data_IF_538256999904
#
_entry.id   IF_538256999904
#
_cell.length_a   1.000
_cell.length_b   1.000
_cell.length_c   1.000
_cell.angle_alpha   90.00
_cell.angle_beta   90.00
_cell.angle_gamma   90.00
#
_symmetry.space_group_name_H-M   'P 1'
#
loop_
_entity.id
_entity.type
_entity.pdbx_description
1 polymer ?
#
# COMPACT_ATOMS: atom_id res chain seq x y z
N UNK A 1 -14.65 -35.52 -28.03
CA UNK A 1 -14.01 -35.33 -26.54
C UNK A 1 -13.32 -33.68 -27.29
N UNK A 2 -14.12 -32.92 -26.63
CA UNK A 2 -13.29 -31.38 -27.06
C UNK A 2 -14.23 -30.39 -25.95
N UNK A 3 -14.86 -31.31 -24.93
CA UNK A 3 -15.54 -30.23 -24.42
C UNK A 3 -15.03 -30.57 -22.57
N UNK A 4 -14.12 -31.34 -22.33
CA UNK A 4 -13.20 -31.39 -20.91
C UNK A 4 -12.13 -30.26 -20.47
N UNK A 5 -11.61 -29.77 -21.71
CA UNK A 5 -10.81 -28.47 -21.49
C UNK A 5 -11.11 -26.79 -21.18
N UNK A 6 -12.33 -27.14 -22.03
CA UNK A 6 -13.01 -25.49 -21.62
C UNK A 6 -13.49 -25.45 -20.28
N UNK A 7 -13.87 -26.79 -19.58
CA UNK A 7 -14.24 -26.56 -18.08
C UNK A 7 -13.27 -26.12 -17.04
N UNK A 8 -12.58 -26.84 -17.39
CA UNK A 8 -10.94 -26.81 -16.30
C UNK A 8 -10.56 -25.25 -16.49
N UNK A 9 -10.85 -24.95 -17.77
CA UNK A 9 -9.91 -23.51 -17.64
C UNK A 9 -10.62 -22.07 -16.90
N UNK A 10 -12.00 -22.63 -16.85
CA UNK A 10 -13.03 -21.96 -16.32
C UNK A 10 -13.05 -21.52 -14.65
N UNK A 11 -12.65 -22.75 -13.71
CA UNK A 11 -12.33 -23.14 -12.80
C UNK A 11 -11.13 -22.32 -12.29
N UNK A 12 -10.16 -22.71 -13.04
CA UNK A 12 -8.44 -22.01 -12.70
C UNK A 12 -9.04 -20.48 -12.62
N UNK A 13 -9.43 -19.87 -13.61
CA UNK A 13 -9.53 -18.37 -13.31
C UNK A 13 -10.29 -18.23 -12.44
N UNK A 14 -11.28 -18.81 -11.99
CA UNK A 14 -12.42 -18.36 -11.12
C UNK A 14 -11.62 -18.24 -9.17
N UNK A 15 -10.68 -19.42 -9.19
CA UNK A 15 -9.87 -19.77 -8.24
C UNK A 15 -8.97 -18.59 -7.65
N UNK A 16 -8.27 -17.68 -8.88
CA UNK A 16 -7.35 -17.42 -9.07
C UNK A 16 -7.86 -15.53 -8.79
N UNK A 17 -9.33 -15.53 -9.48
CA UNK A 17 -9.83 -13.90 -8.55
C UNK A 17 -10.79 -14.15 -7.26
N UNK A 18 -10.68 -15.18 -6.28
CA UNK A 18 -11.14 -15.24 -5.08
C UNK A 18 -9.84 -14.70 -4.25
N UNK A 19 -8.80 -15.33 -4.58
CA UNK A 19 -7.53 -15.07 -3.79
C UNK A 19 -6.63 -13.43 -4.18
N UNK A 20 -6.70 -13.22 -4.92
CA UNK A 20 -6.53 -11.54 -4.79
C UNK A 20 -7.50 -10.39 -3.83
N UNK A 21 -9.29 -10.51 -4.20
CA UNK A 21 -9.93 -9.72 -3.69
C UNK A 21 -9.82 -10.25 -2.23
N UNK A 22 -9.19 -11.73 -1.32
CA UNK A 22 -9.13 -11.54 -0.26
C UNK A 22 -7.55 -11.06 0.46
N UNK A 23 -6.44 -11.10 -0.52
CA UNK A 23 -5.62 -10.24 0.09
C UNK A 23 -6.20 -9.00 -0.13
N UNK A 24 -6.45 -8.11 -0.64
CA UNK A 24 -6.45 -6.75 -0.74
C UNK A 24 -6.94 -6.61 0.40
N UNK A 25 -8.79 -7.20 0.60
CA UNK A 25 -9.08 -7.22 1.71
C UNK A 25 -8.45 -7.39 3.36
N UNK A 26 -7.30 -8.33 2.78
CA UNK A 26 -7.05 -8.41 4.61
C UNK A 26 -5.85 -7.45 4.76
N UNK A 27 -5.35 -6.93 3.72
CA UNK A 27 -4.47 -5.62 4.18
C UNK A 27 -4.88 -4.27 4.34
N UNK A 28 -6.65 -3.84 3.90
CA UNK A 28 -6.98 -3.09 4.27
C UNK A 28 -7.35 -3.59 6.07
N UNK A 29 -7.99 -4.53 6.42
CA UNK A 29 -8.68 -4.93 7.60
C UNK A 29 -7.51 -4.40 8.44
N UNK A 30 -6.37 -4.99 8.65
CA UNK A 30 -4.93 -5.07 9.13
C UNK A 30 -4.57 -3.60 9.15
N UNK A 31 -4.47 -2.82 7.89
CA UNK A 31 -4.29 -1.13 8.53
C UNK A 31 -5.62 -0.64 9.18
N UNK A 32 -6.61 -0.98 9.00
CA UNK A 32 -7.99 -0.43 9.70
C UNK A 32 -7.81 -0.46 11.23
N UNK A 33 -7.72 -1.81 11.70
CA UNK A 33 -7.57 -2.00 13.26
C UNK A 33 -5.99 -1.20 13.71
N UNK A 34 -5.22 -0.79 13.06
CA UNK A 34 -4.02 0.27 13.41
C UNK A 34 -4.43 2.03 13.89
N UNK A 35 -5.81 2.05 13.47
CA UNK A 35 -6.20 3.36 13.21
C UNK A 35 -6.37 3.76 15.42
N UNK A 36 -5.79 5.27 15.25
CA UNK A 36 -4.90 5.60 16.61
C UNK A 36 -3.95 5.13 17.04
N UNK A 37 -3.20 3.79 16.45
CA UNK A 37 -1.83 3.24 17.22
C UNK A 37 -0.97 4.68 16.90
N UNK A 38 -0.37 4.90 17.63
CA UNK A 38 1.06 5.57 18.08
C UNK A 38 2.39 4.97 17.55
N UNK A 39 2.13 3.57 17.65
CA UNK A 39 3.66 2.94 17.38
C UNK A 39 4.38 3.42 16.06
N UNK A 40 3.65 3.89 14.63
CA UNK A 40 3.98 4.39 13.68
C UNK A 40 4.11 5.96 13.65
N UNK A 41 3.63 6.61 15.02
CA UNK A 41 3.87 8.15 14.73
C UNK A 41 5.46 8.42 14.57
N UNK A 42 5.52 10.03 14.09
CA UNK A 42 6.71 10.46 14.38
C UNK A 42 7.22 10.30 15.44
N UNK A 43 7.03 10.61 16.56
CA UNK A 43 7.13 10.79 17.82
C UNK A 43 7.76 9.50 18.71
N UNK A 44 7.26 8.50 18.37
CA UNK A 44 7.84 7.05 18.76
C UNK A 44 8.67 6.38 18.08
N UNK A 45 9.15 5.57 18.70
CA UNK A 45 10.33 4.38 18.36
C UNK A 45 9.62 3.53 17.57
N UNK A 46 9.86 2.95 16.44
CA UNK A 46 9.96 1.78 15.78
C UNK A 46 11.23 0.73 16.06
N UNK A 47 10.90 -0.44 16.38
CA UNK A 47 12.03 -1.54 16.77
C UNK A 47 13.10 -0.45 17.57
N UNK A 48 13.08 0.25 18.71
CA UNK A 48 14.34 1.26 18.94
C UNK A 48 14.72 1.66 18.52
N UNK A 49 14.45 1.95 17.29
CA UNK A 49 14.85 3.01 16.22
C UNK A 49 13.90 3.86 15.84
N UNK A 50 14.66 4.85 15.00
CA UNK A 50 13.91 6.32 14.04
C UNK A 50 12.96 7.15 14.99
N UNK A 51 13.43 7.38 16.02
CA UNK A 51 12.47 8.93 16.47
C UNK A 51 12.65 9.81 15.68
N UNK A 52 11.40 10.62 15.80
CA UNK A 52 11.64 12.11 15.23
C UNK A 52 11.61 11.54 13.62
N UNK A 53 11.52 10.46 13.23
CA UNK A 53 11.33 10.03 11.60
C UNK A 53 10.00 9.70 11.20
N UNK A 54 9.50 10.54 10.16
CA UNK A 54 8.30 9.69 9.73
C UNK A 54 8.26 7.71 9.30
N UNK A 55 7.02 7.78 9.32
CA UNK A 55 6.81 6.15 9.26
C UNK A 55 5.94 5.14 8.34
N UNK A 56 5.75 6.27 8.02
CA UNK A 56 4.46 5.87 6.55
C UNK A 56 5.04 4.63 5.86
N UNK A 57 5.92 4.65 5.46
CA UNK A 57 6.53 3.44 4.33
C UNK A 57 6.88 2.06 5.74
N UNK A 58 7.10 2.08 6.89
CA UNK A 58 7.76 1.45 7.99
C UNK A 58 5.63 0.68 8.12
N UNK A 59 4.84 1.31 8.38
CA UNK A 59 3.51 1.08 8.48
C UNK A 59 3.07 0.57 7.69
N UNK A 60 3.26 0.97 6.05
CA UNK A 60 2.50 -0.10 5.26
C UNK A 60 3.87 -1.71 4.97
N UNK A 61 4.86 -1.54 5.08
CA UNK A 61 5.63 -2.40 5.51
C UNK A 61 4.95 -3.85 6.72
N UNK A 62 5.12 -3.18 7.87
CA UNK A 62 4.31 -3.93 8.91
C UNK A 62 2.70 -4.93 8.31
N UNK A 63 1.98 -3.73 8.18
CA UNK A 63 0.61 -4.04 7.68
C UNK A 63 0.44 -5.40 6.04
N UNK A 64 1.94 -5.42 5.63
CA UNK A 64 1.83 -6.36 4.72
C UNK A 64 2.34 -7.64 5.03
N UNK A 65 3.72 -7.45 5.67
CA UNK A 65 3.92 -8.82 6.61
C UNK A 65 3.05 -9.32 7.28
N UNK A 66 2.46 -8.19 8.24
CA UNK A 66 1.39 -9.36 9.27
C UNK A 66 0.32 -10.09 8.18
N UNK A 67 -0.20 -9.39 6.72
CA UNK A 67 -0.83 -10.58 6.05
C UNK A 67 0.18 -11.17 5.32
N UNK A 68 0.83 -11.42 5.46
CA UNK A 68 1.56 -12.38 4.38
C UNK A 68 2.05 -11.99 3.01
N UNK A 69 1.57 -10.39 3.00
CA UNK A 69 1.56 -10.30 1.34
C UNK A 69 3.11 -10.10 1.24
N UNK A 70 3.34 -9.72 -0.09
CA UNK A 70 5.56 -9.71 -0.89
C UNK A 70 5.73 -8.63 -0.52
N UNK A 71 6.87 -8.24 0.35
CA UNK A 71 7.05 -6.78 0.56
C UNK A 71 8.11 -6.30 -0.50
N UNK A 72 8.20 -5.41 -1.22
CA UNK A 72 9.34 -4.68 -2.06
C UNK A 72 10.50 -4.41 -0.53
N UNK A 73 11.20 -4.76 -1.19
CA UNK A 73 12.79 -4.49 -0.96
C UNK A 73 13.96 -3.63 -1.62
N UNK A 74 15.01 -2.88 -0.79
CA UNK A 74 16.34 -2.63 -1.93
C UNK A 74 16.99 -2.59 -0.71
N UNK A 75 18.12 -3.64 -1.00
CA UNK A 75 19.36 -3.82 -0.26
C UNK A 75 18.56 -4.55 0.97
N UNK A 76 17.99 -5.60 0.88
CA UNK A 76 17.04 -6.07 2.46
C UNK A 76 16.72 -5.71 3.26
N UNK A 77 16.45 -3.91 2.88
CA UNK A 77 15.73 -2.95 3.59
C UNK A 77 14.28 -2.69 3.15
N UNK A 78 14.04 -1.77 3.79
CA UNK A 78 12.20 -1.49 3.90
C UNK A 78 12.24 -0.55 2.68
N UNK A 79 11.43 0.00 1.33
CA UNK A 79 11.58 0.70 0.42
C UNK A 79 11.09 2.28 0.87
N UNK A 80 11.22 3.30 0.54
CA UNK A 80 10.96 4.45 1.32
C UNK A 80 9.68 5.14 0.54
N UNK A 81 8.90 5.74 0.96
CA UNK A 81 7.75 6.41 0.27
C UNK A 81 8.14 7.02 -1.21
N UNK A 82 9.08 7.34 -1.45
CA UNK A 82 9.29 8.17 -2.90
C UNK A 82 9.55 6.74 -3.80
N UNK A 83 10.05 5.68 -3.47
CA UNK A 83 10.44 4.88 -4.24
C UNK A 83 8.79 4.03 -4.82
N UNK A 84 8.05 3.52 -3.46
CA UNK A 84 6.45 3.59 -3.38
C UNK A 84 5.53 4.61 -4.79
N UNK A 85 6.04 5.96 -4.60
CA UNK A 85 5.62 6.86 -5.25
C UNK A 85 6.15 6.74 -7.04
N UNK A 86 7.16 5.71 -7.19
CA UNK A 86 7.46 5.92 -8.62
C UNK A 86 6.36 4.67 -9.25
N UNK A 87 6.33 4.96 -10.22
CA UNK A 87 5.51 3.44 -10.90
C UNK A 87 6.20 3.03 -11.94
N UNK A 88 7.92 3.08 -11.97
CA UNK A 88 8.59 2.31 -12.96
C UNK A 88 9.39 1.81 -11.32
N UNK A 89 9.31 2.10 -10.03
CA UNK A 89 9.95 1.52 -9.27
C UNK A 89 10.35 -0.21 -9.45
N UNK A 90 11.80 -0.70 -9.80
CA UNK A 90 12.40 -1.70 -9.88
C UNK A 90 11.76 -3.01 -8.52
N UNK A 91 12.16 -2.00 -7.09
CA UNK A 91 11.83 -2.65 -6.06
C UNK A 91 10.35 -3.04 -6.03
N UNK A 92 9.54 -2.37 -6.41
CA UNK A 92 7.80 -2.83 -6.53
C UNK A 92 7.71 -3.82 -7.50
N UNK A 93 8.30 -3.50 -8.92
CA UNK A 93 7.66 -4.79 -9.97
C UNK A 93 8.44 -5.90 -10.14
N UNK A 94 9.80 -6.15 -9.88
CA UNK A 94 10.52 -7.28 -9.25
C UNK A 94 10.03 -8.11 -8.62
N UNK A 95 8.76 -7.86 -7.41
CA UNK A 95 8.20 -8.49 -6.74
C UNK A 95 7.30 -9.43 -7.61
N UNK A 96 6.83 -9.15 -8.78
CA UNK A 96 5.97 -9.93 -9.47
C UNK A 96 4.27 -9.84 -9.03
N UNK A 97 4.19 -8.90 -7.96
CA UNK A 97 3.32 -9.47 -7.08
C UNK A 97 2.31 -8.18 -6.83
N UNK A 98 2.39 -6.71 -7.42
CA UNK A 98 1.91 -5.92 -7.54
C UNK A 98 2.06 -5.24 -8.99
N UNK A 99 0.30 -4.61 -9.62
CA UNK A 99 0.25 -4.09 -10.38
C UNK A 99 -0.16 -2.00 -10.09
N UNK A 100 0.31 -1.56 -10.98
CA UNK A 100 -0.14 -0.39 -11.14
C UNK A 100 -1.54 -0.06 -11.53
N UNK A 101 -2.56 0.73 -11.12
CA UNK A 101 -3.93 1.11 -11.53
C UNK A 101 -4.05 2.42 -11.27
N UNK A 102 -5.08 2.75 -12.17
CA UNK A 102 -5.47 3.98 -12.36
C UNK A 102 -5.76 4.62 -11.21
N UNK A 103 -5.68 6.00 -10.92
CA UNK A 103 -6.28 6.48 -9.84
C UNK A 103 -8.15 6.51 -9.63
N UNK A 104 -8.48 6.82 -10.97
CA UNK A 104 -10.12 6.37 -10.73
C UNK A 104 -10.52 4.75 -10.65
N UNK A 105 -9.92 3.95 -10.57
CA UNK A 105 -10.37 2.50 -10.54
C UNK A 105 -9.57 2.38 -8.93
N UNK A 106 -9.29 2.83 -8.04
CA UNK A 106 -8.30 2.90 -6.19
C UNK A 106 -9.37 2.02 -6.19
N UNK A 107 -9.08 1.13 -5.21
CA UNK A 107 -10.20 0.31 -3.92
C UNK A 107 -9.35 -0.05 -2.92
N UNK A 108 -10.58 -0.11 -1.65
CA UNK A 108 -9.90 -0.86 -0.58
C UNK A 108 -8.94 -1.76 -0.58
N UNK A 109 -7.90 -1.30 0.17
CA UNK A 109 -6.31 -2.45 0.30
C UNK A 109 -5.78 -2.04 -0.79
N UNK A 110 -5.53 -1.13 -1.82
CA UNK A 110 -4.34 -0.64 -2.57
C UNK A 110 -3.48 0.10 -1.91
N UNK A 111 -2.40 0.08 -2.27
CA UNK A 111 -1.76 0.92 -1.93
C UNK A 111 -1.22 2.23 -2.46
N UNK A 112 -1.57 3.26 -1.79
CA UNK A 112 -1.33 4.81 -2.07
C UNK A 112 -0.31 5.26 -1.96
N UNK A 113 0.50 5.99 -2.64
CA UNK A 113 1.78 6.51 -2.78
C UNK A 113 1.79 8.06 -3.12
N UNK A 114 2.43 8.87 -2.36
CA UNK A 114 2.29 10.56 -3.24
C UNK A 114 3.97 10.74 -3.52
N UNK A 115 4.35 11.06 -4.72
CA UNK A 115 5.25 11.49 -4.92
C UNK A 115 5.42 13.18 -4.00
N UNK A 116 6.83 13.25 -3.63
CA UNK A 116 6.85 15.02 -3.35
C UNK A 116 7.93 15.42 -3.92
N UNK A 117 8.36 16.68 -4.07
CA UNK A 117 9.22 17.74 -4.62
C UNK A 117 9.97 17.92 -3.23
N UNK A 118 11.21 17.99 -3.17
CA UNK A 118 12.27 19.03 -2.05
C UNK A 118 12.24 17.93 -0.95
N UNK A 119 11.23 16.66 -0.44
CA UNK A 119 10.96 16.54 0.54
C UNK A 119 10.75 14.28 0.42
N UNK A 120 10.56 14.05 1.36
CA UNK A 120 10.07 12.27 1.25
C UNK A 120 8.80 12.51 1.32
N UNK A 121 8.39 11.94 0.02
CA UNK A 121 6.84 11.26 -0.15
C UNK A 121 6.18 11.02 0.96
N UNK A 122 4.87 10.57 0.64
CA UNK A 122 3.90 9.91 1.50
C UNK A 122 3.26 8.34 1.03
N UNK A 123 3.25 7.41 1.67
CA UNK A 123 2.25 6.26 1.09
C UNK A 123 1.39 5.81 2.61
N UNK A 124 0.65 4.97 2.19
CA UNK A 124 -0.78 5.03 2.64
C UNK A 124 -1.29 3.50 2.06
N UNK A 125 -2.64 2.97 2.56
CA UNK A 125 -3.27 2.03 1.89
C UNK A 125 -4.86 2.25 1.98
N UNK A 126 -5.26 2.33 1.21
CA UNK A 126 -6.42 2.91 0.60
C UNK A 126 -7.67 2.01 1.35
N UNK A 127 -8.48 3.35 2.11
CA UNK A 127 -10.01 2.57 2.81
C UNK A 127 -11.24 2.70 2.04
N UNK A 128 -12.05 2.73 3.13
CA UNK A 128 -13.56 3.30 1.92
C UNK A 128 -13.69 4.51 1.65
N UNK A 129 -15.17 5.12 1.16
CA UNK A 129 -15.13 6.42 1.04
C UNK A 129 -13.65 7.43 0.64
N UNK A 130 -13.55 6.83 -0.27
CA UNK A 130 -12.13 7.97 -0.77
C UNK A 130 -10.99 8.01 0.02
N UNK A 131 -10.79 7.63 1.22
CA UNK A 131 -9.83 7.56 2.39
C UNK A 131 -8.74 6.97 2.27
N UNK A 132 -7.98 7.37 2.75
CA UNK A 132 -6.59 6.25 3.19
C UNK A 132 -5.98 6.67 4.38
N UNK A 133 -5.28 5.10 4.91
CA UNK A 133 -4.70 4.51 5.82
C UNK A 133 -3.23 5.12 6.20
N UNK A 134 -2.57 5.65 7.22
CA UNK A 134 -1.35 6.12 7.27
C UNK A 134 -0.92 6.68 8.33
N UNK A 135 0.42 6.04 8.56
CA UNK A 135 1.22 7.00 10.09
C UNK A 135 1.81 8.51 10.13
N UNK A 136 0.89 8.84 10.69
CA UNK A 136 1.08 10.39 10.74
C UNK A 136 1.96 10.83 11.72
N UNK A 137 2.05 12.23 12.06
CA UNK A 137 2.74 13.13 12.94
C UNK A 137 2.68 12.06 14.30
N UNK A 138 1.50 11.81 15.00
CA UNK A 138 0.80 11.42 16.44
C UNK A 138 0.80 10.40 16.36
N UNK A 139 -0.48 9.85 15.39
CA UNK A 139 -0.78 8.18 15.34
C UNK A 139 -1.23 8.06 13.91
N UNK A 140 -1.53 6.65 13.44
CA UNK A 140 -2.36 6.29 12.58
C UNK A 140 -3.43 6.96 12.53
N UNK A 141 -4.12 7.34 11.54
CA UNK A 141 -5.22 7.91 11.34
C UNK A 141 -5.75 7.68 9.36
N UNK A 142 -6.83 7.82 9.49
CA UNK A 142 -7.38 7.63 7.65
C UNK A 142 -7.72 9.12 7.38
N UNK A 143 -7.39 9.70 6.53
CA UNK A 143 -7.56 10.84 5.90
C UNK A 143 -7.98 11.01 4.17
N UNK A 144 -8.58 11.65 4.17
CA UNK A 144 -9.25 12.14 2.65
C UNK A 144 -8.07 12.19 1.93
N UNK A 145 -8.53 11.24 0.45
CA UNK A 145 -6.92 11.05 -0.44
C UNK A 145 -6.81 12.15 -1.09
N UNK A 146 -8.24 13.36 -1.75
CA UNK A 146 -8.37 14.04 -2.39
C UNK A 146 -8.02 16.02 -1.89
N UNK A 147 -8.87 15.54 -0.24
CA UNK A 147 -7.96 16.90 -0.06
C UNK A 147 -6.87 16.64 0.74
N UNK A 148 -6.14 15.38 1.07
CA UNK A 148 -4.45 15.11 1.37
C UNK A 148 -3.90 15.61 0.11
N UNK A 149 -4.19 15.15 -1.29
CA UNK A 149 -3.56 15.70 -2.60
C UNK A 149 -3.63 16.74 -2.65
N UNK A 150 -4.68 17.90 -2.64
CA UNK A 150 -4.58 19.14 -2.76
C UNK A 150 -4.63 20.20 -1.92
N UNK A 151 -4.20 19.43 -1.00
CA UNK A 151 -3.85 20.25 0.12
C UNK A 151 -2.68 20.51 0.52
N UNK A 152 -1.52 20.07 -0.20
CA UNK A 152 0.06 19.91 -0.25
C UNK A 152 0.31 19.99 -1.78
N UNK A 153 0.47 21.00 -1.53
CA UNK A 153 1.19 21.73 -3.26
C UNK A 153 2.82 21.28 -3.64
N UNK A 154 3.54 20.34 -2.65
CA UNK A 154 4.46 19.51 -2.85
C UNK A 154 4.19 18.16 -3.78
N UNK A 155 3.47 17.74 -3.42
CA UNK A 155 2.79 16.67 -4.26
C UNK A 155 2.47 16.81 -5.57
N UNK A 156 3.81 16.37 -6.60
CA UNK A 156 4.11 16.03 -7.90
C UNK A 156 3.16 15.10 -8.48
N UNK A 157 2.89 13.77 -8.23
CA UNK A 157 2.18 12.93 -9.09
C UNK A 157 2.01 11.56 -7.73
N UNK A 158 0.74 10.74 -8.06
CA UNK A 158 0.51 9.99 -7.34
C UNK A 158 0.23 8.65 -7.89
N UNK A 159 0.70 7.23 -7.24
CA UNK A 159 0.95 6.11 -7.98
C UNK A 159 -0.13 5.00 -6.90
N UNK A 160 -0.89 4.01 -7.65
CA UNK A 160 -1.53 3.35 -6.90
C UNK A 160 -1.17 1.85 -7.33
N UNK A 161 -0.74 1.34 -6.46
CA UNK A 161 -0.28 -0.19 -6.27
C UNK A 161 -1.63 -1.27 -6.11
N UNK A 162 -2.11 -2.05 -6.66
CA UNK A 162 -2.41 -3.36 -6.44
C UNK A 162 -1.97 -4.72 -6.36
N UNK A 163 -2.25 -5.23 -5.07
CA UNK A 163 -1.34 -6.49 -4.51
C UNK A 163 -2.38 -7.18 -5.63
N UNK A 164 -1.48 -8.73 -5.92
CA UNK A 164 -2.61 -9.31 -6.98
C UNK A 164 -1.74 -11.06 -6.91
N UNK A 165 -1.07 -10.92 -5.75
CA UNK A 165 -0.84 -12.21 -5.26
C UNK A 165 -1.56 -12.48 -4.16
#
# INVERSE_FOLDING_TARGET
>A
MQYQHLLLLYLSGLMLTLTEGQKTTQIYESAKNKINSTKWSKATTWNGKYRGMWKCNLFVYDVLQEVGATTPKKWGMQILANEWADPNSASVKGTGCYKTVSYSSKQKGDIVAFKRNGSSGHVGIMSTNGNFISALRYKVDSLDVDGFRSGDSFIVSTTVWRYTC
#
